data_IF_705624894630
#
_entry.id   IF_705624894630
#
_cell.length_a   1.000
_cell.length_b   1.000
_cell.length_c   1.000
_cell.angle_alpha   90.00
_cell.angle_beta   90.00
_cell.angle_gamma   90.00
#
_symmetry.space_group_name_H-M   'P 1'
#
loop_
_entity.id
_entity.type
_entity.pdbx_description
1 polymer ?
#
# COMPACT_ATOMS: atom_id res chain seq x y z
N UNK A 1 0.26 -16.91 2.79
CA UNK A 1 -1.30 -17.09 2.52
C UNK A 1 -1.89 -17.93 3.20
N UNK A 2 -1.42 -19.26 2.34
CA UNK A 2 -2.78 -20.36 3.33
C UNK A 2 -2.97 -20.68 4.72
N UNK A 3 -2.01 -20.21 5.82
CA UNK A 3 -2.12 -20.20 7.09
C UNK A 3 -2.91 -19.28 7.29
N UNK A 4 -3.49 -17.54 6.48
CA UNK A 4 -4.38 -16.99 6.84
C UNK A 4 -5.53 -17.25 6.25
N UNK A 5 -5.92 -18.25 5.43
CA UNK A 5 -6.95 -19.04 4.81
C UNK A 5 -7.40 -19.89 5.60
N UNK A 6 -6.22 -20.68 5.92
CA UNK A 6 -6.86 -22.22 7.16
C UNK A 6 -7.31 -21.27 8.27
N UNK A 7 -6.86 -20.40 8.36
CA UNK A 7 -7.50 -19.36 10.02
C UNK A 7 -8.64 -19.15 10.21
N UNK A 8 -9.22 -18.33 8.78
CA UNK A 8 -10.20 -17.75 9.06
C UNK A 8 -10.24 -16.40 8.54
N UNK A 9 -9.23 -15.65 7.72
CA UNK A 9 -8.67 -14.10 7.40
C UNK A 9 -9.34 -14.18 6.44
N UNK A 10 -10.49 -12.93 6.33
CA UNK A 10 -10.84 -12.58 5.03
C UNK A 10 -10.19 -11.16 4.33
N UNK A 11 -9.47 -11.45 3.32
CA UNK A 11 -9.08 -10.56 2.71
C UNK A 11 -9.76 -9.64 1.50
N UNK A 12 -9.95 -8.37 1.89
CA UNK A 12 -10.12 -7.42 1.69
C UNK A 12 -9.17 -6.63 0.63
N UNK A 13 -10.12 -5.85 -0.89
CA UNK A 13 -8.87 -4.89 -1.06
C UNK A 13 -9.47 -3.64 -0.14
N UNK A 14 -8.17 -2.29 -0.40
CA UNK A 14 -8.69 -1.18 0.24
C UNK A 14 -10.24 -0.27 -0.09
N UNK A 15 -10.42 -0.30 -1.39
CA UNK A 15 -11.72 0.18 -2.03
C UNK A 15 -12.83 -0.79 -0.59
N UNK A 16 -13.00 -1.69 -1.03
CA UNK A 16 -13.75 -2.73 0.10
C UNK A 16 -13.67 -2.07 1.50
N UNK A 17 -12.79 -2.09 2.11
CA UNK A 17 -12.58 -1.85 3.42
C UNK A 17 -12.93 -0.56 3.63
N UNK A 18 -12.96 0.88 3.00
CA UNK A 18 -13.35 1.95 2.66
C UNK A 18 -14.48 2.55 2.39
N UNK A 19 -14.98 1.66 1.09
CA UNK A 19 -16.32 1.45 1.16
C UNK A 19 -17.21 0.78 2.38
N UNK A 20 -17.12 -0.33 3.07
CA UNK A 20 -17.54 -1.03 4.75
C UNK A 20 -17.26 0.03 5.86
N UNK A 21 -16.55 1.04 6.06
CA UNK A 21 -16.16 1.78 6.96
C UNK A 21 -16.91 3.28 6.43
N UNK A 22 -17.15 3.67 5.19
CA UNK A 22 -17.86 4.91 4.81
C UNK A 22 -19.61 4.54 5.26
N UNK A 23 -20.12 3.40 4.78
CA UNK A 23 -21.30 3.01 4.92
C UNK A 23 -21.77 2.46 6.39
N UNK A 24 -20.78 2.95 7.79
CA UNK A 24 -21.37 1.87 9.00
C UNK A 24 -21.51 0.25 8.52
N UNK A 25 -20.86 -0.36 7.84
CA UNK A 25 -20.97 -1.58 7.82
C UNK A 25 -20.36 -2.47 8.55
N UNK A 26 -20.77 -3.54 8.13
CA UNK A 26 -20.12 -4.69 9.49
C UNK A 26 -19.13 -5.28 8.78
N UNK A 27 -17.55 -5.32 9.32
CA UNK A 27 -16.77 -5.87 8.50
C UNK A 27 -16.64 -7.26 8.54
N UNK A 28 -16.14 -8.50 7.92
CA UNK A 28 -16.36 -9.78 7.92
C UNK A 28 -15.17 -10.40 8.94
N UNK A 29 -15.43 -11.54 9.28
CA UNK A 29 -14.70 -12.09 10.73
C UNK A 29 -12.81 -12.04 10.16
N UNK A 30 -12.27 -11.31 10.91
CA UNK A 30 -10.91 -11.09 10.69
C UNK A 30 -10.36 -10.54 9.67
N UNK A 31 -10.55 -9.07 9.47
CA UNK A 31 -10.28 -8.69 8.19
C UNK A 31 -8.88 -8.34 8.04
N UNK A 32 -8.05 -8.91 6.78
CA UNK A 32 -7.19 -7.92 6.37
C UNK A 32 -7.28 -7.09 5.35
N UNK A 33 -6.59 -6.46 4.51
CA UNK A 33 -5.99 -5.89 3.45
C UNK A 33 -4.27 -6.00 3.11
N UNK A 34 -4.45 -6.53 2.29
CA UNK A 34 -2.85 -6.94 1.54
C UNK A 34 -2.69 -5.66 0.55
N UNK A 35 -1.53 -5.07 0.90
CA UNK A 35 -1.04 -3.93 -0.07
C UNK A 35 0.21 -4.08 -0.88
N UNK A 36 0.57 -4.19 -2.45
CA UNK A 36 1.34 -4.31 -2.99
C UNK A 36 2.01 -2.56 -2.88
N UNK A 37 3.59 -2.29 -3.15
CA UNK A 37 3.56 -1.04 -3.54
C UNK A 37 4.50 -1.01 -4.70
N UNK A 38 5.03 -0.30 -5.39
CA UNK A 38 5.37 0.13 -6.46
C UNK A 38 4.98 -0.55 -8.03
N UNK A 39 4.22 -1.27 -7.56
CA UNK A 39 4.07 -1.76 -9.02
C UNK A 39 4.48 -2.94 -9.80
N UNK A 40 5.72 -3.39 -9.18
CA UNK A 40 6.43 -4.74 -9.83
C UNK A 40 5.70 -5.83 -10.36
N UNK A 41 6.65 -6.19 -11.21
CA UNK A 41 5.64 -7.15 -12.64
C UNK A 41 5.66 -8.86 -11.86
N UNK A 42 6.34 -8.99 -10.55
CA UNK A 42 6.95 -10.00 -9.89
C UNK A 42 5.16 -9.95 -9.09
N UNK A 43 4.45 -9.01 -8.78
CA UNK A 43 3.06 -9.20 -8.69
C UNK A 43 2.47 -9.93 -9.22
N UNK A 44 2.37 -9.56 -10.52
CA UNK A 44 1.62 -10.61 -11.62
C UNK A 44 1.89 -12.13 -11.62
N UNK A 45 3.65 -12.24 -11.59
CA UNK A 45 4.30 -13.75 -11.88
C UNK A 45 4.29 -14.53 -10.57
N UNK A 46 3.86 -14.17 -9.88
CA UNK A 46 4.39 -14.75 -8.58
C UNK A 46 3.13 -14.69 -7.83
N UNK A 47 2.63 -13.42 -6.99
CA UNK A 47 1.95 -13.45 -5.80
C UNK A 47 0.42 -13.13 -6.71
N UNK A 48 -0.06 -12.92 -7.76
CA UNK A 48 -1.45 -13.28 -8.10
C UNK A 48 -1.63 -14.80 -7.82
N UNK A 49 -1.30 -16.02 -8.33
CA UNK A 49 -1.57 -17.04 -8.36
C UNK A 49 -1.44 -17.96 -7.23
N UNK A 50 -0.92 -17.48 -6.00
CA UNK A 50 -0.74 -17.89 -4.58
C UNK A 50 -1.91 -16.95 -4.21
N UNK A 51 -2.69 -15.42 -3.91
CA UNK A 51 -4.11 -15.24 -3.98
C UNK A 51 -4.48 -15.73 -4.61
N UNK A 52 -5.10 -16.33 -5.94
CA UNK A 52 -5.88 -16.66 -6.49
C UNK A 52 -6.61 -18.35 -5.49
N UNK A 53 -5.15 -18.82 -5.26
CA UNK A 53 -5.45 -20.21 -5.05
C UNK A 53 -5.90 -20.31 -3.79
N UNK A 54 -5.89 -19.19 -2.83
CA UNK A 54 -7.28 -18.97 -1.77
C UNK A 54 -7.97 -17.82 -1.71
N UNK A 55 -8.70 -17.32 -3.26
CA UNK A 55 -9.47 -16.07 -3.09
C UNK A 55 -9.05 -15.54 -3.19
N UNK A 56 -7.89 -14.86 -2.36
CA UNK A 56 -7.69 -13.15 -1.84
C UNK A 56 -7.68 -12.14 -2.73
N UNK A 57 -8.06 -11.29 -2.32
CA UNK A 57 -7.96 -10.18 -3.19
C UNK A 57 -6.56 -9.34 -2.62
N UNK A 58 -6.84 -7.96 -3.16
CA UNK A 58 -5.30 -7.12 -2.94
C UNK A 58 -5.71 -5.84 -3.74
N UNK A 59 -4.75 -5.21 -2.67
CA UNK A 59 -4.20 -3.80 -3.63
C UNK A 59 -3.30 -3.56 -4.08
N UNK A 60 -3.31 -3.29 -4.78
CA UNK A 60 -1.47 -2.38 -5.70
C UNK A 60 -1.55 -1.06 -5.72
N UNK A 61 -0.08 -0.39 -5.14
CA UNK A 61 -0.04 0.94 -5.56
C UNK A 61 0.93 0.58 -6.26
N UNK A 62 0.38 1.87 -7.36
CA UNK A 62 1.64 1.81 -8.84
C UNK A 62 2.36 3.48 -9.05
N UNK A 63 3.40 3.21 -9.59
CA UNK A 63 4.59 4.25 -9.63
C UNK A 63 3.74 4.63 -11.57
N UNK A 64 2.81 5.93 -11.85
CA UNK A 64 2.43 5.63 -13.07
C UNK A 64 2.90 6.45 -13.65
N UNK A 65 4.57 6.88 -14.07
CA UNK A 65 5.00 7.18 -15.13
C UNK A 65 6.04 6.15 -15.36
N UNK A 66 6.25 5.33 -14.64
CA UNK A 66 7.06 4.10 -15.10
C UNK A 66 6.21 2.52 -15.20
N UNK A 67 5.02 2.40 -15.42
CA UNK A 67 4.49 1.17 -15.59
C UNK A 67 4.70 0.82 -16.80
N UNK A 68 5.05 -0.37 -17.78
CA UNK A 68 5.81 -1.12 -18.45
C UNK A 68 6.88 -1.02 -18.46
N UNK A 69 8.07 -0.26 -17.78
CA UNK A 69 8.92 -0.05 -17.80
C UNK A 69 9.93 -1.02 -16.61
N UNK A 70 10.80 -0.15 -15.94
CA UNK A 70 11.91 -0.62 -14.58
C UNK A 70 11.71 0.33 -13.62
N UNK A 71 11.84 0.06 -12.15
CA UNK A 71 12.47 0.72 -11.00
C UNK A 71 13.48 1.43 -11.63
N UNK A 72 13.39 2.36 -12.41
CA UNK A 72 14.18 3.50 -12.56
C UNK A 72 14.02 4.92 -12.18
N UNK A 73 13.35 4.97 -11.32
CA UNK A 73 12.39 6.26 -10.82
C UNK A 73 13.91 6.71 -10.06
N UNK A 74 13.61 8.44 -10.09
CA UNK A 74 14.86 9.44 -9.50
C UNK A 74 14.68 9.32 -8.27
N UNK A 75 16.25 8.89 -7.66
CA UNK A 75 16.31 9.07 -6.07
C UNK A 75 16.94 7.64 -5.55
N UNK A 76 16.39 6.61 -6.75
CA UNK A 76 17.03 5.17 -6.43
C UNK A 76 18.43 5.18 -6.27
N UNK A 77 19.23 4.13 -4.86
CA UNK A 77 19.93 3.45 -4.68
C UNK A 77 21.27 3.11 -5.96
N UNK A 78 22.13 3.62 -6.20
CA UNK A 78 22.73 2.83 -7.32
C UNK A 78 23.02 1.35 -7.57
N UNK A 79 22.94 0.82 -6.54
CA UNK A 79 22.81 -0.57 -5.76
C UNK A 79 21.49 -1.57 -5.98
N UNK A 80 20.88 -0.75 -6.22
CA UNK A 80 19.24 -1.11 -6.17
C UNK A 80 19.01 -2.22 -6.80
N UNK A 81 18.66 -3.37 -7.10
CA UNK A 81 18.05 -4.24 -8.38
C UNK A 81 16.96 -3.67 -8.89
N UNK A 82 17.67 -3.45 -10.98
CA UNK A 82 16.67 -3.47 -11.57
C UNK A 82 15.29 -4.26 -11.59
N UNK A 83 14.21 -3.85 -11.65
CA UNK A 83 13.20 -5.10 -11.55
C UNK A 83 12.22 -4.58 -12.41
N UNK A 84 10.87 -5.34 -13.45
CA UNK A 84 10.55 -5.07 -14.27
C UNK A 84 8.98 -4.86 -13.49
N UNK A 85 8.34 -3.28 -13.82
CA UNK A 85 6.96 -2.83 -13.47
C UNK A 85 5.72 -3.35 -14.40
N UNK A 86 4.62 -3.48 -13.39
CA UNK A 86 3.41 -3.85 -14.70
C UNK A 86 3.61 -3.01 -15.93
N UNK A 87 2.74 -3.28 -17.13
CA UNK A 87 2.60 -2.80 -18.02
C UNK A 87 0.97 -1.97 -18.17
N UNK A 88 0.62 -1.23 -18.62
CA UNK A 88 -0.84 -1.06 -18.50
C UNK A 88 -1.70 -1.93 -18.50
N UNK A 89 -1.23 -2.79 -19.49
CA UNK A 89 -2.30 -4.06 -20.04
C UNK A 89 -2.44 -5.04 -19.18
N UNK A 90 -1.42 -5.18 -18.58
CA UNK A 90 -1.61 -6.23 -17.40
C UNK A 90 -2.20 -5.98 -16.13
N UNK A 91 -1.97 -4.19 -16.22
CA UNK A 91 -3.06 -3.23 -14.65
C UNK A 91 -4.61 -3.55 -15.22
N UNK A 92 -4.79 -3.66 -16.26
CA UNK A 92 -6.27 -3.51 -17.09
C UNK A 92 -6.96 -5.00 -16.77
N UNK A 93 -5.56 -6.06 -17.37
CA UNK A 93 -6.52 -7.23 -16.85
C UNK A 93 -6.82 -7.78 -15.09
N UNK A 94 -5.75 -7.11 -14.46
CA UNK A 94 -5.62 -7.45 -13.15
C UNK A 94 -7.00 -6.85 -12.93
N UNK A 95 -7.26 -5.32 -12.78
CA UNK A 95 -8.32 -4.79 -12.75
C UNK A 95 -9.31 -5.05 -12.92
N UNK A 96 -9.41 -6.18 -14.10
CA UNK A 96 -10.74 -6.92 -14.61
C UNK A 96 -10.77 -8.12 -13.47
N UNK A 97 -9.98 -8.41 -13.19
CA UNK A 97 -10.17 -9.95 -12.36
C UNK A 97 -9.79 -9.38 -10.66
N UNK A 98 -10.61 -8.38 -10.27
CA UNK A 98 -10.90 -7.81 -8.85
C UNK A 98 -9.67 -7.72 -8.08
N UNK A 99 -8.36 -7.60 -8.06
CA UNK A 99 -6.98 -6.46 -7.95
C UNK A 99 -7.40 -5.41 -8.09
N UNK A 100 -7.24 -4.67 -6.82
CA UNK A 100 -7.45 -3.25 -6.70
C UNK A 100 -6.19 -2.49 -7.28
N UNK A 101 -6.45 -0.98 -8.04
CA UNK A 101 -4.91 -0.50 -8.26
C UNK A 101 -5.43 0.92 -7.34
N UNK A 102 -4.19 1.37 -7.02
CA UNK A 102 -4.60 2.86 -6.00
C UNK A 102 -3.00 3.63 -6.58
N UNK A 103 -3.00 4.95 -6.54
CA UNK A 103 -2.21 5.66 -6.88
C UNK A 103 -0.91 5.66 -6.35
N UNK A 104 0.59 5.51 -6.29
CA UNK A 104 1.71 5.49 -5.58
C UNK A 104 2.60 7.02 -6.21
N UNK A 105 2.34 7.80 -6.58
CA UNK A 105 2.72 9.19 -7.07
C UNK A 105 3.08 8.88 -8.75
N UNK A 106 3.53 9.63 -9.18
CA UNK A 106 3.78 9.86 -10.79
C UNK A 106 5.65 9.42 -10.84
N UNK A 107 6.52 9.73 -9.99
CA UNK A 107 7.64 9.45 -9.90
C UNK A 107 8.47 9.09 -8.64
N UNK A 108 7.61 8.36 -7.81
CA UNK A 108 7.95 7.54 -6.29
C UNK A 108 8.66 9.20 -6.05
N UNK A 109 8.71 9.93 -6.10
CA UNK A 109 9.46 11.42 -5.17
C UNK A 109 9.19 11.56 -3.42
N UNK A 110 9.66 12.09 -3.19
CA UNK A 110 9.77 12.11 -1.47
C UNK A 110 8.80 13.53 -1.51
N UNK A 111 7.94 13.24 -1.50
CA UNK A 111 7.00 14.51 -1.36
C UNK A 111 6.82 15.46 -0.75
N UNK A 112 7.30 15.17 1.05
CA UNK A 112 7.71 16.22 2.12
C UNK A 112 8.94 17.57 1.05
N UNK A 113 10.11 16.73 0.39
CA UNK A 113 11.02 17.11 -0.05
C UNK A 113 10.66 17.93 -1.21
N UNK A 114 9.43 18.14 -2.03
CA UNK A 114 8.72 19.06 -3.07
C UNK A 114 7.80 20.03 -3.08
N UNK A 115 7.66 21.32 -3.82
CA UNK A 115 6.71 21.75 -3.23
C UNK A 115 5.68 21.57 -3.67
N UNK A 116 4.49 22.79 -3.00
CA UNK A 116 3.04 22.50 -3.21
C UNK A 116 3.12 22.00 -4.50
N UNK A 117 3.04 22.99 -5.45
CA UNK A 117 2.46 22.62 -6.72
C UNK A 117 3.19 21.07 -7.14
N UNK A 118 4.29 20.80 -7.08
CA UNK A 118 5.34 19.87 -7.70
C UNK A 118 3.71 18.40 -7.02
N UNK A 119 4.21 18.24 -5.48
CA UNK A 119 3.48 17.53 -4.70
C UNK A 119 2.10 17.38 -5.38
N UNK A 120 1.26 18.11 -5.66
CA UNK A 120 -0.17 18.22 -6.20
C UNK A 120 -0.11 17.34 -7.55
N UNK A 121 1.49 17.36 -8.79
CA UNK A 121 1.02 17.33 -9.76
C UNK A 121 1.45 15.52 -9.78
N UNK A 122 2.64 15.31 -8.93
CA UNK A 122 2.26 13.88 -8.18
C UNK A 122 1.62 12.95 -7.99
N UNK A 123 0.87 13.57 -7.22
CA UNK A 123 -0.45 13.34 -6.65
C UNK A 123 -2.37 13.20 -7.56
N UNK A 124 -2.48 13.89 -7.69
CA UNK A 124 -3.19 13.97 -8.59
C UNK A 124 -3.36 13.60 -10.46
N UNK A 125 -1.93 13.83 -10.84
CA UNK A 125 -1.50 13.59 -11.98
C UNK A 125 -1.32 11.67 -12.20
N UNK A 126 -0.53 10.98 -10.84
CA UNK A 126 -0.99 9.60 -10.88
C UNK A 126 -2.51 9.47 -10.75
N UNK A 127 -3.15 9.61 -10.03
CA UNK A 127 -4.77 9.66 -9.95
C UNK A 127 -5.70 9.82 -11.84
N UNK A 128 -5.11 10.76 -11.94
CA UNK A 128 -5.69 10.86 -13.23
C UNK A 128 -5.39 9.79 -14.39
N UNK A 129 -3.72 9.43 -14.25
CA UNK A 129 -3.25 8.60 -15.14
C UNK A 129 -3.79 7.27 -14.91
N UNK A 130 -3.91 6.97 -13.88
CA UNK A 130 -4.57 5.07 -13.76
C UNK A 130 -6.04 5.44 -13.75
N UNK A 131 -7.29 6.57 -13.70
CA UNK A 131 -7.94 6.57 -13.83
C UNK A 131 -8.44 6.69 -15.53
N UNK A 132 -7.43 7.09 -16.13
CA UNK A 132 -7.90 7.10 -17.27
C UNK A 132 -7.33 5.29 -18.24
N UNK A 133 -6.45 4.74 -17.55
CA UNK A 133 -6.56 3.42 -18.08
C UNK A 133 -7.17 2.49 -18.03
N UNK A 134 -7.58 2.49 -16.49
CA UNK A 134 -8.97 1.64 -15.78
C UNK A 134 -9.94 1.92 -15.55
N UNK A 135 -10.59 3.28 -16.40
CA UNK A 135 -12.02 3.65 -16.89
C UNK A 135 -12.73 3.78 -15.61
N UNK A 136 -12.06 3.56 -14.32
CA UNK A 136 -12.96 3.76 -12.62
C UNK A 136 -11.87 4.44 -11.74
N UNK A 137 -12.80 5.21 -10.99
CA UNK A 137 -12.07 5.89 -9.36
C UNK A 137 -11.01 5.19 -8.97
N UNK A 138 -10.19 6.14 -8.61
CA UNK A 138 -8.94 5.62 -8.07
C UNK A 138 -9.11 5.95 -6.34
N UNK A 139 -9.76 5.04 -5.52
CA UNK A 139 -10.01 5.35 -4.08
C UNK A 139 -8.67 5.33 -3.27
N UNK A 140 -7.65 4.84 -3.66
CA UNK A 140 -6.70 4.78 -2.63
C UNK A 140 -4.84 5.35 -3.24
N UNK A 141 -4.31 5.88 -1.74
CA UNK A 141 -3.20 6.28 -2.25
C UNK A 141 -1.80 5.61 -1.12
N UNK A 142 -1.14 6.17 -1.89
CA UNK A 142 -0.04 5.54 -1.21
C UNK A 142 1.14 6.34 -0.84
N UNK A 143 1.77 6.92 -0.04
CA UNK A 143 2.70 8.07 0.24
C UNK A 143 4.14 7.19 -0.11
N UNK A 144 4.69 7.58 -1.55
CA UNK A 144 6.24 7.18 -1.19
C UNK A 144 7.24 7.56 -0.08
N UNK A 145 7.98 6.42 -0.27
CA UNK A 145 8.43 6.17 1.28
C UNK A 145 7.67 6.51 2.42
N UNK A 146 6.43 6.33 2.49
CA UNK A 146 5.38 6.62 3.77
C UNK A 146 5.17 7.97 3.87
N UNK A 147 6.35 9.08 3.50
CA UNK A 147 6.39 10.27 4.12
C UNK A 147 5.14 11.46 3.36
N UNK A 148 4.80 11.96 4.34
CA UNK A 148 4.00 13.09 4.26
C UNK A 148 4.51 14.19 5.36
N UNK A 149 3.23 15.34 4.58
CA UNK A 149 3.48 16.37 6.07
C UNK A 149 1.43 17.16 5.63
N UNK A 150 1.52 18.15 6.23
CA UNK A 150 -0.26 18.60 6.15
C UNK A 150 -0.97 18.84 4.65
N UNK A 151 0.00 19.51 3.77
CA UNK A 151 -0.47 19.60 2.60
C UNK A 151 -0.55 18.49 1.65
N UNK A 152 0.51 17.77 1.87
CA UNK A 152 0.22 16.38 0.91
C UNK A 152 -0.75 15.03 1.54
N UNK A 153 -0.66 15.13 2.80
CA UNK A 153 -2.21 14.32 3.43
C UNK A 153 -3.28 15.42 3.37
N UNK A 154 -3.56 16.42 3.13
CA UNK A 154 -4.66 17.79 2.63
C UNK A 154 -5.00 17.47 1.07
N UNK A 155 -3.89 17.10 0.34
CA UNK A 155 -4.32 16.70 -0.72
C UNK A 155 -4.58 15.18 -1.21
N UNK A 156 -4.24 14.28 -0.59
CA UNK A 156 -4.89 12.95 -0.06
C UNK A 156 -6.23 13.10 0.10
N UNK A 157 -6.58 13.78 1.45
CA UNK A 157 -8.04 13.58 1.92
C UNK A 157 -9.05 14.15 0.83
N UNK A 158 -8.52 15.54 0.36
CA UNK A 158 -9.48 16.17 -0.88
C UNK A 158 -9.77 15.31 -1.92
N UNK A 159 -8.84 14.17 -2.35
CA UNK A 159 -8.75 13.70 -3.79
C UNK A 159 -9.21 12.13 -3.60
N UNK A 160 -9.08 11.07 -2.14
CA UNK A 160 -8.95 9.86 -2.35
C UNK A 160 -10.51 9.41 -1.09
N UNK A 161 -10.56 8.73 -1.26
CA UNK A 161 -11.59 7.92 0.20
C UNK A 161 -10.42 7.37 1.28
N UNK A 162 -9.15 7.27 0.91
CA UNK A 162 -8.24 6.92 2.17
C UNK A 162 -6.95 7.12 1.47
N UNK A 163 -5.21 6.82 2.37
CA UNK A 163 -4.12 6.67 1.66
C UNK A 163 -3.68 6.53 3.14
N UNK A 164 -2.24 5.31 2.71
CA UNK A 164 -1.70 4.55 3.63
C UNK A 164 0.03 5.41 3.29
N UNK A 165 0.21 4.96 5.11
CA UNK A 165 1.67 5.44 5.35
C UNK A 165 2.52 4.45 5.44
N UNK A 166 3.47 4.50 6.28
CA UNK A 166 4.58 3.07 6.49
C UNK A 166 4.62 3.40 8.19
N UNK A 167 3.96 3.78 8.84
CA UNK A 167 3.70 3.37 10.16
C UNK A 167 3.06 2.39 10.83
N UNK A 168 4.12 1.79 11.22
CA UNK A 168 4.33 0.40 11.80
C UNK A 168 3.35 0.83 12.81
N UNK A 169 2.00 -0.93 12.31
CA UNK A 169 1.16 -0.86 13.34
C UNK A 169 -0.19 -1.44 12.76
N UNK A 170 -1.40 -2.26 13.19
CA UNK A 170 -2.57 -2.44 12.95
C UNK A 170 -3.32 -0.87 12.48
N UNK A 171 -4.00 -1.07 11.81
CA UNK A 171 -5.02 0.55 11.59
C UNK A 171 -6.38 -0.15 12.68
N UNK A 172 -6.75 0.94 13.46
CA UNK A 172 -8.03 0.44 13.75
C UNK A 172 -9.13 1.93 13.48
N UNK A 173 -10.18 1.67 13.94
CA UNK A 173 -11.49 2.60 13.78
C UNK A 173 -11.12 4.44 14.18
N UNK A 174 -9.85 4.50 14.78
CA UNK A 174 -9.98 5.92 15.76
C UNK A 174 -8.67 6.18 15.01
N UNK A 175 -7.94 5.57 13.95
CA UNK A 175 -6.85 5.81 12.81
C UNK A 175 -7.11 6.63 11.99
N UNK A 176 -6.01 7.98 11.97
CA UNK A 176 -7.26 8.45 10.69
C UNK A 176 -6.56 7.74 8.93
N UNK A 177 -7.58 7.59 8.68
CA UNK A 177 -7.89 7.45 7.33
C UNK A 177 -6.81 7.56 5.92
N UNK A 178 -6.42 8.91 6.24
CA UNK A 178 -5.52 9.07 5.08
C UNK A 178 -3.78 9.16 5.75
N UNK A 179 -3.65 8.35 6.73
CA UNK A 179 -2.54 8.24 7.11
C UNK A 179 -2.30 6.63 7.89
N UNK A 180 -2.74 5.64 7.00
CA UNK A 180 -3.53 3.99 7.39
C UNK A 180 -1.84 3.40 7.79
N UNK A 181 -2.15 3.31 9.21
CA UNK A 181 -1.10 2.35 9.46
C UNK A 181 -0.43 0.97 8.71
N UNK A 182 0.47 0.55 8.36
CA UNK A 182 0.29 -0.55 7.66
C UNK A 182 1.89 -1.76 8.78
N UNK A 183 1.28 -3.10 8.63
CA UNK A 183 2.47 -4.08 8.96
C UNK A 183 3.16 -4.38 7.67
N UNK A 184 4.50 -4.25 8.01
CA UNK A 184 5.50 -4.76 6.87
C UNK A 184 5.83 -5.95 6.96
N UNK A 185 5.81 -6.81 5.50
CA UNK A 185 6.02 -8.14 5.60
C UNK A 185 7.15 -8.52 5.73
N UNK A 186 8.40 -7.50 6.04
CA UNK A 186 9.87 -7.77 6.65
C UNK A 186 9.66 -8.42 8.49
N UNK A 187 8.70 -8.03 8.75
CA UNK A 187 8.01 -8.81 10.27
C UNK A 187 7.28 -9.17 10.37
N UNK A 188 7.32 -9.83 9.58
CA UNK A 188 5.98 -11.23 9.22
C UNK A 188 6.55 -12.24 8.65
N UNK A 189 7.87 -12.69 8.70
CA UNK A 189 8.47 -13.64 7.79
C UNK A 189 8.81 -14.96 8.67
N UNK A 190 7.83 -15.08 9.80
CA UNK A 190 7.68 -16.59 10.36
C UNK A 190 6.52 -16.82 10.74
N UNK A 191 6.03 -18.19 10.54
CA UNK A 191 4.63 -18.57 10.84
C UNK A 191 4.00 -18.05 12.05
N UNK A 192 5.37 -18.53 13.40
CA UNK A 192 5.14 -17.90 15.03
C UNK A 192 4.25 -16.77 15.18
N UNK A 193 4.95 -15.51 14.41
CA UNK A 193 4.29 -14.54 14.12
C UNK A 193 2.83 -13.88 13.41
N UNK A 194 2.43 -15.09 12.87
CA UNK A 194 0.89 -15.00 11.79
C UNK A 194 0.15 -15.59 13.10
N UNK A 195 0.41 -16.70 14.00
CA UNK A 195 -0.25 -17.48 15.03
C UNK A 195 -0.32 -16.34 15.84
N UNK A 196 0.57 -15.26 16.44
CA UNK A 196 0.26 -14.35 17.05
C UNK A 196 -0.72 -12.77 16.87
N UNK A 197 -0.62 -13.08 15.41
CA UNK A 197 -1.50 -11.64 14.49
C UNK A 197 -2.63 -10.92 15.79
N UNK A 198 -3.67 -12.06 16.29
CA UNK A 198 -4.91 -11.80 16.89
C UNK A 198 -4.54 -11.24 18.31
N UNK A 199 -3.28 -11.61 18.95
CA UNK A 199 -3.02 -11.19 20.70
C UNK A 199 -2.70 -10.10 20.82
N UNK A 200 -2.22 -10.13 22.19
CA UNK A 200 -1.86 -8.87 22.65
C UNK A 200 0.11 -9.18 22.92
N UNK A 201 0.05 -9.81 22.46
CA UNK A 201 2.17 -10.54 22.36
C UNK A 201 2.07 -9.74 21.14
N UNK A 202 1.57 -9.69 20.39
CA UNK A 202 1.71 -9.26 18.50
C UNK A 202 2.00 -7.60 18.75
N UNK A 203 0.76 -7.03 19.24
CA UNK A 203 0.86 -5.83 19.23
C UNK A 203 2.33 -5.30 20.47
N UNK A 204 2.53 -6.31 20.97
CA UNK A 204 4.06 -5.35 21.98
C UNK A 204 5.07 -6.05 20.90
N UNK A 205 5.54 -6.87 20.21
CA UNK A 205 6.09 -6.99 19.27
C UNK A 205 6.38 -6.10 18.40
N UNK A 206 5.34 -5.70 17.65
CA UNK A 206 4.91 -4.47 16.54
C UNK A 206 5.71 -2.96 17.90
N UNK A 207 5.04 -3.02 18.63
CA UNK A 207 5.45 -1.74 19.23
C UNK A 207 6.83 -1.54 19.26
N UNK A 208 7.50 -2.30 20.27
CA UNK A 208 8.68 -2.95 20.41
C UNK A 208 9.83 -2.71 18.85
N UNK A 209 9.03 -2.96 18.26
CA UNK A 209 9.84 -2.60 16.41
C UNK A 209 9.63 -1.48 16.11
N UNK A 210 8.51 -1.21 16.14
CA UNK A 210 8.83 0.52 15.81
C UNK A 210 8.88 1.56 16.65
N UNK A 211 9.17 1.09 17.84
CA UNK A 211 10.20 2.06 18.61
C UNK A 211 12.27 1.77 17.85
N UNK A 212 11.86 0.27 17.85
CA UNK A 212 13.51 0.46 17.55
C UNK A 212 13.49 1.12 16.27
N UNK A 213 12.73 0.70 15.42
CA UNK A 213 12.86 1.88 13.56
C UNK A 213 12.93 3.39 13.89
N UNK A 214 12.32 4.03 15.14
CA UNK A 214 12.58 5.16 15.19
C UNK A 214 13.98 5.65 15.77
N UNK A 215 14.48 4.84 16.55
CA UNK A 215 16.07 5.15 17.19
C UNK A 215 17.02 4.94 15.67
N UNK A 216 16.49 3.78 15.24
CA UNK A 216 17.78 3.59 13.99
C UNK A 216 17.45 4.92 13.45
N UNK A 217 15.69 5.23 12.91
CA UNK A 217 15.88 6.47 11.68
C UNK A 217 16.47 7.88 12.47
N UNK A 218 16.17 7.92 14.11
CA UNK A 218 17.25 9.27 14.68
C UNK A 218 19.09 9.07 14.54
N UNK A 219 19.16 7.98 14.56
CA UNK A 219 20.33 7.53 14.84
C UNK A 219 21.05 8.16 13.03
N UNK A 220 20.76 7.71 12.02
CA UNK A 220 21.21 8.15 10.49
C UNK A 220 20.74 9.56 10.42
N UNK A 221 19.80 10.11 10.89
CA UNK A 221 20.06 11.80 10.73
C UNK A 221 20.39 12.56 11.63
N UNK A 222 21.94 12.25 12.34
CA UNK A 222 22.87 13.05 12.83
C UNK A 222 23.85 12.75 12.36
#
# INVERSE_FOLDING_TARGET
MRFLFENGYSALTLRDLLSIVDNDGQLPPNPIVLTFDDGFQNFYNHALPILSDVNFKATVFVVTDFCGGYNDWPGNPSDLPRSPLLSWQEIRELDENGIEFGAHGKNHSDLTKQSPEAAKIEILGSKARLEDSIGRKVHSFAYPYGRFNSATRGLAAANFDGACSTKLGKYGSNDDLYTMNRLDAYYLGNLRVFEMLSTAAFDRYILLRRCLRSVRSAAKSV
#
